data_IF_324401096196
#
_entry.id   IF_324401096196
#
_cell.length_a   1.000
_cell.length_b   1.000
_cell.length_c   1.000
_cell.angle_alpha   90.00
_cell.angle_beta   90.00
_cell.angle_gamma   90.00
#
_symmetry.space_group_name_H-M   'P 1'
#
loop_
_entity.id
_entity.type
_entity.pdbx_description
1 polymer ?
#
# COMPACT_ATOMS: atom_id res chain seq x y z
N UNK A 1 -2.47 35.76 18.00
CA UNK A 1 -2.96 34.69 17.19
C UNK A 1 -1.77 33.94 16.92
N UNK A 2 -0.58 34.02 17.42
CA UNK A 2 0.75 32.95 16.90
C UNK A 2 0.52 32.10 17.62
N UNK A 3 0.32 32.45 19.52
CA UNK A 3 0.81 31.40 20.25
C UNK A 3 -0.29 30.02 20.33
N UNK A 4 -1.62 30.36 20.12
CA UNK A 4 -2.40 28.98 19.83
C UNK A 4 -2.53 28.47 18.51
N UNK A 5 -1.27 28.76 17.64
CA UNK A 5 -1.09 27.96 16.45
C UNK A 5 0.55 27.32 17.06
N UNK A 6 1.28 27.66 17.49
CA UNK A 6 2.40 27.26 17.67
C UNK A 6 2.20 26.00 18.66
N UNK A 7 0.94 26.38 20.12
CA UNK A 7 0.63 24.97 21.15
C UNK A 7 -0.28 24.08 20.06
N UNK A 8 -0.85 24.25 19.08
CA UNK A 8 -1.65 23.07 18.21
C UNK A 8 -0.91 22.59 17.63
N UNK A 9 0.20 22.88 16.83
CA UNK A 9 1.41 22.45 15.99
C UNK A 9 2.59 21.42 16.73
N UNK A 10 2.63 22.22 18.22
CA UNK A 10 3.41 21.05 19.09
C UNK A 10 2.92 20.24 19.43
N UNK A 11 1.35 20.19 19.80
CA UNK A 11 0.63 19.14 20.35
C UNK A 11 0.14 17.48 19.14
N UNK A 12 0.47 18.60 18.11
CA UNK A 12 0.23 18.00 16.57
C UNK A 12 1.63 16.79 16.88
N UNK A 13 2.82 17.63 17.24
CA UNK A 13 4.26 16.43 16.65
C UNK A 13 4.09 16.04 17.65
N UNK A 14 3.63 16.31 18.89
CA UNK A 14 3.85 15.28 20.36
C UNK A 14 2.87 14.09 19.94
N UNK A 15 1.53 14.06 19.43
CA UNK A 15 0.74 13.15 18.71
C UNK A 15 1.62 11.70 17.89
N UNK A 16 2.20 12.43 17.14
CA UNK A 16 2.64 12.20 15.54
C UNK A 16 3.89 10.74 16.30
N UNK A 17 5.05 11.64 16.95
CA UNK A 17 6.13 11.22 18.24
C UNK A 17 5.32 9.82 18.60
N UNK A 18 4.25 10.06 19.34
CA UNK A 18 3.81 8.73 19.90
C UNK A 18 3.42 7.89 19.13
N UNK A 19 2.73 8.20 18.41
CA UNK A 19 2.15 7.13 17.53
C UNK A 19 3.34 5.93 16.72
N UNK A 20 4.34 7.15 16.47
CA UNK A 20 5.48 6.58 15.88
C UNK A 20 5.82 5.70 16.29
N UNK A 21 5.99 6.41 17.78
CA UNK A 21 6.81 4.94 19.09
C UNK A 21 6.23 3.87 19.40
N UNK A 22 4.51 4.02 19.23
CA UNK A 22 3.91 2.50 19.47
C UNK A 22 3.55 1.78 18.27
N UNK A 23 3.81 2.27 16.95
CA UNK A 23 3.55 1.43 16.17
C UNK A 23 5.07 0.96 15.87
N UNK A 24 6.05 1.10 16.13
CA UNK A 24 7.34 0.42 15.90
C UNK A 24 7.67 -0.74 17.15
N UNK A 25 7.04 -0.35 18.26
CA UNK A 25 6.99 -1.21 19.12
C UNK A 25 6.20 -2.23 18.57
N UNK A 26 5.06 -2.51 18.06
CA UNK A 26 4.02 -3.33 17.35
C UNK A 26 4.61 -4.17 16.46
N UNK A 27 5.45 -3.29 15.56
CA UNK A 27 6.57 -3.59 14.27
C UNK A 27 7.59 -4.70 15.04
N UNK A 28 8.28 -4.26 15.63
CA UNK A 28 9.17 -5.28 16.71
C UNK A 28 8.69 -6.84 17.23
N UNK A 29 7.62 -6.37 17.67
CA UNK A 29 6.86 -7.21 18.27
C UNK A 29 6.43 -8.47 17.23
N UNK A 30 5.70 -7.84 16.08
CA UNK A 30 5.18 -9.16 15.36
C UNK A 30 6.60 -9.15 14.30
N UNK A 31 7.90 -8.65 14.41
CA UNK A 31 9.13 -9.08 13.58
C UNK A 31 10.03 -10.36 14.51
N UNK A 32 9.80 -10.10 16.16
CA UNK A 32 9.90 -11.55 17.08
C UNK A 32 9.16 -12.75 16.70
N UNK A 33 8.02 -12.76 15.95
CA UNK A 33 7.09 -13.64 15.64
C UNK A 33 5.56 -14.13 16.20
N UNK A 34 5.40 -13.21 16.87
CA UNK A 34 4.11 -12.42 17.42
C UNK A 34 3.26 -12.51 16.70
N UNK A 35 1.87 -13.40 16.70
CA UNK A 35 0.69 -12.64 15.82
C UNK A 35 0.09 -11.44 15.99
N UNK A 36 -0.59 -10.80 14.92
CA UNK A 36 -1.26 -9.57 15.61
C UNK A 36 -2.40 -10.02 16.67
N UNK A 37 -2.73 -10.93 16.44
CA UNK A 37 -3.76 -11.33 17.43
C UNK A 37 -3.00 -11.24 19.22
N UNK A 38 -1.94 -12.19 19.25
CA UNK A 38 -1.02 -12.51 20.53
C UNK A 38 -0.96 -11.00 20.77
N UNK A 39 -0.72 -9.77 19.93
CA UNK A 39 -0.03 -8.12 20.82
C UNK A 39 -0.91 -7.67 21.63
N UNK A 40 -0.79 -7.77 23.02
CA UNK A 40 -1.55 -6.86 23.92
C UNK A 40 -1.30 -5.65 24.22
N UNK A 41 -1.99 -4.87 24.53
CA UNK A 41 -1.92 -3.29 24.81
C UNK A 41 -1.45 -3.28 26.09
N UNK A 42 -1.42 -4.20 27.26
CA UNK A 42 -0.52 -3.65 28.03
C UNK A 42 0.96 -3.76 27.90
N UNK A 43 1.45 -4.92 27.05
CA UNK A 43 2.83 -5.57 26.45
C UNK A 43 3.34 -3.66 26.08
N UNK A 44 2.31 -3.48 25.06
CA UNK A 44 2.88 -2.24 24.21
C UNK A 44 2.56 -0.56 24.67
N UNK A 45 1.76 -0.30 26.01
CA UNK A 45 2.11 0.70 26.52
C UNK A 45 2.83 0.57 28.15
N UNK A 46 3.42 -0.35 28.15
CA UNK A 46 4.67 -0.62 29.23
C UNK A 46 5.97 -0.74 28.34
N UNK A 47 5.98 -1.06 27.16
CA UNK A 47 7.14 -1.22 26.41
C UNK A 47 7.60 0.84 26.19
N UNK A 48 6.25 1.27 25.79
CA UNK A 48 6.29 2.53 25.37
C UNK A 48 6.35 3.57 26.34
N UNK A 49 6.59 3.06 28.08
CA UNK A 49 6.60 4.03 29.04
C UNK A 49 5.26 4.89 29.00
N UNK A 50 3.99 4.65 28.51
CA UNK A 50 2.95 5.59 28.77
C UNK A 50 2.01 4.56 29.48
N UNK A 51 1.03 5.74 30.17
CA UNK A 51 -0.05 4.68 30.47
C UNK A 51 -1.02 4.72 29.85
N UNK A 52 -2.22 3.81 29.71
CA UNK A 52 -3.45 2.99 29.18
C UNK A 52 -4.14 3.77 28.51
N UNK A 53 -4.54 5.43 29.79
CA UNK A 53 -5.48 6.34 29.49
C UNK A 53 -4.55 7.00 28.44
N UNK A 54 -3.12 7.04 28.59
CA UNK A 54 -2.79 8.09 27.12
C UNK A 54 -2.75 7.09 25.87
N UNK A 55 -2.77 5.63 26.05
CA UNK A 55 -2.74 5.34 25.01
C UNK A 55 -4.10 5.15 24.15
N UNK A 56 -5.39 4.93 25.34
CA UNK A 56 -6.73 4.88 24.61
C UNK A 56 -7.24 6.47 24.30
N UNK A 57 -6.15 7.35 24.70
CA UNK A 57 -6.79 8.48 24.26
C UNK A 57 -6.60 9.20 22.87
N UNK A 58 -5.51 8.20 22.26
CA UNK A 58 -5.19 8.24 20.89
C UNK A 58 -5.81 7.14 19.92
N UNK A 59 -5.88 5.68 20.60
CA UNK A 59 -6.05 4.41 19.55
C UNK A 59 -7.54 3.76 20.51
N UNK A 60 -8.68 3.84 20.10
CA UNK A 60 -10.03 3.60 20.60
C UNK A 60 -9.72 2.13 21.41
N UNK A 61 -9.14 1.08 20.08
CA UNK A 61 -8.31 0.12 20.14
C UNK A 61 -7.34 -0.25 19.45
N UNK A 62 -6.81 -1.91 19.75
CA UNK A 62 -6.10 -2.46 18.71
C UNK A 62 -5.72 -2.21 17.33
N UNK A 63 -7.27 -2.31 16.67
CA UNK A 63 -7.39 -2.66 15.41
C UNK A 63 -7.27 -1.03 14.95
N UNK A 64 -7.81 -0.21 15.45
CA UNK A 64 -7.71 1.36 14.88
C UNK A 64 -6.02 2.09 15.44
N UNK A 65 -4.87 0.96 15.72
CA UNK A 65 -4.00 1.16 15.71
C UNK A 65 -3.33 0.85 14.25
N UNK A 66 -3.54 -0.58 13.89
CA UNK A 66 -3.57 -1.29 12.68
C UNK A 66 -4.02 -0.63 11.17
N UNK A 67 -5.13 -0.10 11.62
CA UNK A 67 -6.04 0.47 10.52
C UNK A 67 -4.88 1.93 10.24
N UNK A 68 -4.53 2.86 11.21
CA UNK A 68 -3.79 3.96 10.92
C UNK A 68 -2.25 3.89 10.55
N UNK A 69 -1.84 2.84 10.82
CA UNK A 69 -0.36 2.08 9.87
C UNK A 69 -0.47 1.58 8.87
N UNK A 70 -2.06 0.84 8.15
CA UNK A 70 -2.19 0.64 7.04
C UNK A 70 -2.66 1.79 6.38
N UNK A 71 -3.67 3.05 6.89
CA UNK A 71 -3.39 4.28 5.92
C UNK A 71 -2.14 4.77 5.83
N UNK A 72 -1.41 5.15 6.78
CA UNK A 72 0.36 5.52 6.70
C UNK A 72 0.24 5.05 5.36
N UNK A 73 0.91 3.19 5.27
CA UNK A 73 1.16 2.96 4.56
C UNK A 73 0.72 3.03 2.91
N UNK A 74 -1.12 3.00 2.80
CA UNK A 74 -1.52 3.27 1.74
C UNK A 74 -0.97 4.24 1.23
N UNK A 75 -0.72 5.73 1.90
CA UNK A 75 -0.28 6.78 1.27
C UNK A 75 0.68 6.81 0.70
N UNK A 76 1.98 6.24 0.99
CA UNK A 76 3.59 5.61 0.56
C UNK A 76 3.44 4.58 -1.19
N UNK A 77 2.16 3.33 -0.80
CA UNK A 77 1.75 2.90 -2.11
C UNK A 77 1.49 3.81 -3.27
N UNK A 78 0.41 4.98 -2.49
CA UNK A 78 -0.05 5.60 -3.52
C UNK A 78 0.74 6.96 -4.29
N UNK A 79 1.70 7.16 -3.30
CA UNK A 79 3.07 8.00 -3.93
C UNK A 79 3.61 6.97 -5.10
N UNK A 80 3.86 6.25 -4.75
CA UNK A 80 4.62 4.81 -6.02
C UNK A 80 3.79 4.71 -6.71
N UNK A 81 2.28 4.75 -7.03
CA UNK A 81 1.85 4.53 -8.14
C UNK A 81 1.53 5.45 -9.07
N UNK A 82 1.41 6.68 -8.54
CA UNK A 82 1.75 7.99 -9.28
C UNK A 82 2.91 7.96 -10.44
N UNK A 83 4.04 7.59 -10.42
CA UNK A 83 5.24 7.43 -11.81
C UNK A 83 4.55 6.34 -12.36
N UNK A 84 3.85 5.18 -12.13
CA UNK A 84 3.36 4.68 -13.35
C UNK A 84 1.78 5.62 -13.71
N UNK A 85 1.02 5.92 -13.14
CA UNK A 85 -0.37 6.70 -13.65
C UNK A 85 0.14 8.04 -14.02
N UNK A 86 1.56 8.24 -14.30
CA UNK A 86 2.01 9.78 -15.19
C UNK A 86 2.79 9.36 -16.50
N UNK A 87 2.65 7.82 -16.68
CA UNK A 87 3.42 7.62 -17.96
C UNK A 87 2.47 7.86 -19.12
N UNK A 88 3.30 8.21 -20.60
CA UNK A 88 2.60 8.85 -21.59
C UNK A 88 2.90 8.02 -23.07
N UNK A 89 2.61 8.58 -23.51
CA UNK A 89 3.14 8.20 -25.09
C UNK A 89 4.62 7.69 -25.08
N UNK A 90 5.77 8.70 -24.60
CA UNK A 90 7.32 8.27 -24.69
C UNK A 90 7.19 7.17 -23.76
N UNK A 91 6.77 6.77 -22.86
CA UNK A 91 6.97 5.81 -22.14
C UNK A 91 7.31 4.43 -22.68
N UNK A 92 7.75 3.20 -22.42
CA UNK A 92 8.97 2.11 -22.50
C UNK A 92 8.74 1.13 -21.24
N UNK A 93 8.70 0.16 -21.96
CA UNK A 93 8.45 -1.29 -20.98
C UNK A 93 9.32 -1.21 -19.88
N UNK A 94 10.31 -0.36 -20.02
CA UNK A 94 11.49 0.02 -19.05
C UNK A 94 11.03 0.98 -18.00
N UNK A 95 10.34 1.73 -18.37
CA UNK A 95 9.67 2.75 -17.49
C UNK A 95 8.31 1.91 -16.63
N UNK A 96 7.96 1.33 -17.24
CA UNK A 96 6.67 0.84 -16.60
C UNK A 96 7.18 -0.38 -15.66
N UNK A 97 8.22 -0.74 -15.88
CA UNK A 97 9.11 -2.01 -14.95
C UNK A 97 9.31 -1.24 -13.66
N UNK A 98 10.18 -0.23 -14.00
CA UNK A 98 10.93 0.77 -12.97
C UNK A 98 9.75 1.38 -11.78
N UNK A 99 8.69 1.83 -12.70
CA UNK A 99 7.89 2.46 -11.85
C UNK A 99 6.80 1.05 -11.04
N UNK A 100 6.67 -0.24 -11.24
CA UNK A 100 5.99 -1.34 -10.60
C UNK A 100 7.40 -2.01 -9.61
N UNK A 101 8.96 -2.02 -10.00
CA UNK A 101 9.40 -2.29 -8.49
C UNK A 101 9.36 -1.09 -7.73
N UNK A 102 8.96 0.47 -7.77
CA UNK A 102 9.08 1.54 -6.68
C UNK A 102 7.79 0.90 -6.05
N UNK A 103 6.58 0.36 -6.48
CA UNK A 103 5.52 -0.44 -5.86
C UNK A 103 6.32 -1.22 -5.03
N UNK A 104 6.73 -2.65 -5.79
CA UNK A 104 6.99 -3.83 -4.43
C UNK A 104 8.20 -3.39 -3.69
N UNK A 105 9.09 -1.71 -3.81
CA UNK A 105 9.49 -1.84 -2.65
C UNK A 105 8.93 -0.97 -1.34
N UNK A 106 7.77 -0.42 -2.05
CA UNK A 106 6.81 0.16 -0.96
C UNK A 106 6.35 -1.03 -0.19
N UNK A 107 5.82 -2.41 -0.49
CA UNK A 107 5.66 -3.52 -0.03
C UNK A 107 6.32 -3.81 0.55
N UNK A 108 7.44 -4.50 0.51
CA UNK A 108 8.69 -4.74 0.81
C UNK A 108 9.32 -4.02 1.93
N UNK A 109 9.27 -3.13 2.69
CA UNK A 109 9.25 -2.22 3.69
C UNK A 109 8.41 -2.59 4.82
N UNK A 110 7.38 -3.48 4.16
CA UNK A 110 6.01 -3.04 5.95
C UNK A 110 6.09 -4.85 5.74
N UNK A 111 6.58 -5.85 5.48
CA UNK A 111 5.97 -7.34 5.59
C UNK A 111 4.95 -7.56 6.85
N UNK A 112 5.40 -6.65 7.74
CA UNK A 112 4.68 -7.83 9.34
C UNK A 112 3.55 -6.44 9.64
N UNK A 113 3.60 -5.60 8.72
CA UNK A 113 1.97 -4.85 8.75
C UNK A 113 0.94 -5.50 7.71
N UNK A 114 1.67 -5.99 6.75
CA UNK A 114 0.91 -6.77 5.28
C UNK A 114 0.25 -8.27 6.50
N UNK A 115 1.09 -8.65 6.89
CA UNK A 115 0.97 -10.02 7.64
C UNK A 115 -0.32 -9.88 8.79
N UNK A 116 -0.11 -8.64 9.70
CA UNK A 116 -0.99 -8.34 10.43
C UNK A 116 -2.56 -8.18 9.75
N UNK A 117 -2.26 -7.50 8.82
CA UNK A 117 -3.61 -6.73 8.32
C UNK A 117 -4.52 -7.59 7.40
N UNK A 118 -3.46 -8.70 6.49
CA UNK A 118 -4.31 -10.19 6.24
C UNK A 118 -4.84 -10.89 7.28
N UNK A 119 -4.08 -11.08 8.43
CA UNK A 119 -5.00 -11.68 9.47
C UNK A 119 -5.98 -11.09 9.88
N UNK A 120 -5.82 -9.68 9.98
CA UNK A 120 -6.97 -9.34 11.14
C UNK A 120 -8.33 -9.23 9.93
N UNK A 121 -7.97 -8.81 8.62
CA UNK A 121 -9.33 -8.74 8.00
C UNK A 121 -10.63 -9.54 7.76
N UNK A 122 -9.86 -10.91 8.01
CA UNK A 122 -10.89 -12.25 8.08
C UNK A 122 -11.92 -11.85 9.98
N UNK A 123 -11.80 -11.18 10.34
CA UNK A 123 -11.99 -10.62 11.83
C UNK A 123 -12.39 -9.50 12.38
N UNK A 124 -11.88 -8.43 11.37
CA UNK A 124 -12.36 -6.94 11.89
C UNK A 124 -12.70 -6.37 10.53
N UNK A 125 -13.98 -5.67 10.79
CA UNK A 125 -14.62 -4.99 9.95
C UNK A 125 -13.87 -3.71 9.65
N UNK A 126 -13.38 -3.04 10.41
CA UNK A 126 -12.94 -1.66 10.32
C UNK A 126 -11.44 -2.20 9.32
N UNK A 127 -10.45 -2.92 9.78
CA UNK A 127 -9.45 -3.34 8.60
C UNK A 127 -10.12 -3.57 7.31
N UNK A 128 -10.93 -4.31 7.66
CA UNK A 128 -11.63 -4.75 6.16
C UNK A 128 -11.79 -3.85 5.18
N UNK A 129 -12.54 -3.00 5.91
CA UNK A 129 -13.25 -1.56 5.21
C UNK A 129 -11.72 -0.67 4.66
N UNK A 130 -10.83 -0.50 5.73
CA UNK A 130 -9.84 0.36 5.17
C UNK A 130 -9.38 -0.25 3.75
N UNK A 131 -8.70 -1.68 3.96
CA UNK A 131 -8.43 -2.78 2.70
C UNK A 131 -9.00 -2.12 1.95
N UNK A 132 -10.77 -2.05 1.67
CA UNK A 132 -11.46 -2.03 0.71
C UNK A 132 -11.50 -1.00 0.11
N UNK A 133 -11.48 0.13 1.00
CA UNK A 133 -11.48 1.58 0.75
C UNK A 133 -9.91 1.68 -0.42
N UNK A 134 -9.11 1.37 0.49
CA UNK A 134 -7.15 1.36 -0.50
C UNK A 134 -7.46 0.50 -1.45
N UNK A 135 -8.33 -0.46 -1.96
CA UNK A 135 -8.30 -0.99 -3.16
C UNK A 135 -9.12 -0.79 -3.93
N UNK A 136 -10.47 0.10 -4.05
CA UNK A 136 -11.62 1.06 -4.65
C UNK A 136 -10.64 2.09 -5.31
N UNK A 137 -9.53 2.53 -4.01
CA UNK A 137 -8.90 3.96 -4.61
C UNK A 137 -7.55 3.50 -5.87
N UNK A 138 -7.29 2.54 -5.78
CA UNK A 138 -6.01 1.82 -7.19
C UNK A 138 -6.94 1.58 -7.68
N UNK A 139 -8.11 0.67 -7.54
CA UNK A 139 -8.58 0.71 -8.91
C UNK A 139 -9.15 1.63 -9.47
N UNK A 140 -9.82 2.78 -8.76
CA UNK A 140 -9.94 3.99 -9.70
C UNK A 140 -9.10 4.64 -10.30
N UNK A 141 -7.90 4.59 -9.77
CA UNK A 141 -7.02 5.61 -10.36
C UNK A 141 -5.81 4.59 -11.47
N UNK A 142 -5.83 3.53 -11.45
CA UNK A 142 -5.60 2.50 -13.04
C UNK A 142 -6.88 2.57 -13.93
N UNK A 143 -7.78 2.91 -13.74
CA UNK A 143 -8.96 2.96 -14.97
C UNK A 143 -9.13 3.81 -15.51
N UNK A 144 -8.70 5.39 -14.59
CA UNK A 144 -8.36 6.42 -15.07
C UNK A 144 -6.73 6.68 -16.06
N UNK A 145 -6.35 6.64 -15.68
CA UNK A 145 -5.03 5.97 -16.51
C UNK A 145 -4.95 5.37 -17.77
N UNK A 146 -6.08 3.73 -17.76
CA UNK A 146 -5.70 3.52 -18.93
C UNK A 146 -7.03 4.39 -19.73
N UNK A 147 -8.28 4.91 -19.71
CA UNK A 147 -8.79 5.49 -20.36
C UNK A 147 -8.55 6.81 -20.36
N UNK A 148 -7.57 7.56 -19.95
CA UNK A 148 -6.80 8.42 -20.53
C UNK A 148 -5.69 8.07 -21.61
N UNK A 149 -4.93 6.86 -21.34
CA UNK A 149 -4.06 6.14 -22.15
C UNK A 149 -5.26 5.75 -23.40
N UNK A 150 -6.34 5.50 -23.65
CA UNK A 150 -6.81 4.86 -24.54
C UNK A 150 -7.10 6.38 -24.73
N UNK A 151 -7.72 7.37 -24.94
CA UNK A 151 -7.54 8.53 -25.24
C UNK A 151 -6.93 9.57 -26.25
N UNK A 152 -5.62 8.90 -25.83
CA UNK A 152 -4.45 9.37 -26.43
C UNK A 152 -3.40 8.75 -26.84
N UNK A 153 -4.33 7.45 -26.96
CA UNK A 153 -3.82 6.50 -28.36
C UNK A 153 -2.52 5.68 -28.11
N UNK A 154 -2.08 5.81 -26.42
CA UNK A 154 -0.99 5.06 -25.98
C UNK A 154 -1.33 3.46 -25.72
N UNK A 155 -2.83 3.25 -24.69
CA UNK A 155 -2.99 2.45 -24.14
C UNK A 155 -4.39 1.55 -25.48
N UNK A 156 -3.78 0.32 -25.55
CA UNK A 156 -4.71 -0.52 -26.18
C UNK A 156 -6.80 0.01 -26.19
N UNK A 157 -7.29 0.33 -26.89
CA UNK A 157 -8.46 1.07 -26.70
C UNK A 157 -9.13 -0.18 -27.12
N UNK A 158 -9.18 -1.66 -27.32
CA UNK A 158 -10.23 -2.61 -27.28
C UNK A 158 -10.25 -2.74 -26.00
N UNK A 159 -9.32 -2.97 -24.47
CA UNK A 159 -9.74 -3.13 -23.39
C UNK A 159 -10.50 -2.47 -22.68
N UNK A 160 -11.67 -2.99 -22.06
CA UNK A 160 -12.38 -2.77 -21.20
C UNK A 160 -12.06 -2.07 -19.59
N UNK A 161 -11.32 -0.89 -19.87
CA UNK A 161 -10.64 -0.30 -18.69
C UNK A 161 -10.61 -0.64 -17.52
N UNK A 162 -12.80 -0.58 -17.33
CA UNK A 162 -12.76 -0.60 -15.71
C UNK A 162 -12.47 -2.44 -15.47
N UNK A 163 -12.75 -3.30 -15.84
CA UNK A 163 -12.43 -4.82 -15.59
C UNK A 163 -10.92 -5.09 -15.63
N UNK A 164 -10.18 -4.67 -16.85
CA UNK A 164 -9.02 -4.51 -16.64
C UNK A 164 -8.30 -3.84 -15.53
N UNK A 165 -8.56 -2.87 -15.10
CA UNK A 165 -8.14 -2.37 -13.79
C UNK A 165 -8.30 -2.90 -12.88
N UNK A 166 -9.39 -3.33 -12.95
CA UNK A 166 -10.08 -4.56 -11.67
C UNK A 166 -8.71 -6.01 -11.73
N UNK A 167 -8.98 -6.49 -12.71
CA UNK A 167 -8.09 -7.62 -12.87
C UNK A 167 -6.33 -7.45 -12.23
N UNK A 168 -5.98 -6.31 -12.87
CA UNK A 168 -4.61 -5.89 -12.70
C UNK A 168 -3.83 -5.55 -11.42
N UNK A 169 -5.03 -4.68 -10.78
CA UNK A 169 -4.78 -4.21 -9.51
C UNK A 169 -4.87 -5.77 -8.41
N UNK A 170 -6.26 -6.62 -8.53
CA UNK A 170 -6.53 -7.93 -7.46
C UNK A 170 -5.09 -8.36 -8.02
N UNK A 171 -4.78 -9.21 -9.35
CA UNK A 171 -2.97 -9.72 -9.32
C UNK A 171 -2.11 -9.28 -9.09
N UNK A 172 -1.57 -7.97 -8.60
CA UNK A 172 -1.11 -7.24 -8.35
C UNK A 172 -0.79 -7.31 -6.72
N UNK A 173 -1.93 -7.19 -6.28
CA UNK A 173 -2.24 -7.61 -4.20
C UNK A 173 -1.78 -9.17 -4.09
N UNK A 174 -2.63 -9.57 -4.74
CA UNK A 174 -2.51 -11.36 -4.37
C UNK A 174 -0.90 -11.76 -4.42
N UNK A 175 -0.40 -11.12 -5.89
CA UNK A 175 0.72 -11.61 -6.31
C UNK A 175 1.61 -11.36 -5.54
N UNK A 176 1.91 -9.93 -5.40
CA UNK A 176 2.83 -9.20 -3.79
C UNK A 176 2.64 -9.56 -2.66
N UNK A 177 1.56 -10.10 -2.23
CA UNK A 177 1.09 -10.81 -0.57
C UNK A 177 2.31 -12.08 -0.62
N UNK A 178 1.78 -12.72 -1.84
CA UNK A 178 2.43 -14.06 -1.57
C UNK A 178 3.79 -14.14 -1.86
N UNK A 179 4.20 -13.19 -2.76
CA UNK A 179 5.09 -13.31 -3.35
C UNK A 179 6.35 -12.88 -2.29
N UNK A 180 6.29 -11.88 -1.46
CA UNK A 180 7.11 -11.53 -0.51
C UNK A 180 7.01 -11.93 0.72
N UNK A 181 5.94 -12.66 1.00
CA UNK A 181 6.36 -13.73 2.10
C UNK A 181 6.24 -15.70 2.23
N UNK A 182 6.22 -15.97 0.59
CA UNK A 182 6.30 -17.39 0.43
C UNK A 182 7.73 -17.37 -0.66
N UNK A 183 8.14 -16.42 -1.30
CA UNK A 183 9.39 -16.30 -2.00
C UNK A 183 10.98 -16.16 -1.90
N UNK A 184 11.88 -16.75 -1.97
CA UNK A 184 12.94 -16.20 -2.10
C UNK A 184 13.39 -15.13 -2.97
N UNK A 185 14.24 -14.04 -2.55
CA UNK A 185 14.14 -12.71 -3.47
C UNK A 185 14.98 -13.14 -4.66
N UNK A 186 15.80 -13.92 -5.14
CA UNK A 186 16.13 -14.42 -6.27
C UNK A 186 14.72 -14.98 -7.79
N UNK A 187 13.33 -15.27 -6.95
CA UNK A 187 12.01 -15.68 -7.33
C UNK A 187 11.77 -14.47 -7.52
N UNK A 188 11.68 -13.47 -6.56
CA UNK A 188 10.71 -12.38 -6.36
C UNK A 188 11.32 -11.02 -7.50
N UNK A 189 12.24 -11.49 -7.72
CA UNK A 189 12.94 -10.41 -9.28
C UNK A 189 11.81 -11.40 -10.25
N UNK A 190 12.03 -12.44 -10.36
CA UNK A 190 11.53 -12.53 -11.89
C UNK A 190 10.17 -12.64 -12.13
N UNK A 191 9.61 -12.82 -10.88
CA UNK A 191 8.14 -12.77 -10.95
C UNK A 191 7.58 -11.39 -10.91
N UNK A 192 8.50 -10.48 -10.39
CA UNK A 192 8.07 -8.84 -10.45
C UNK A 192 8.19 -8.42 -11.89
N UNK A 193 9.41 -9.07 -12.70
CA UNK A 193 9.63 -8.94 -14.37
C UNK A 193 8.39 -9.53 -14.76
N UNK A 194 8.08 -10.25 -14.68
CA UNK A 194 6.85 -11.24 -15.31
C UNK A 194 5.63 -10.05 -14.95
N UNK A 195 5.36 -9.98 -14.18
CA UNK A 195 3.96 -9.14 -13.97
C UNK A 195 4.19 -7.80 -14.59
N UNK A 196 5.56 -7.10 -14.67
CA UNK A 196 5.53 -6.03 -15.61
C UNK A 196 5.54 -6.24 -17.08
N UNK A 197 5.51 -7.21 -17.69
CA UNK A 197 5.90 -7.75 -18.87
C UNK A 197 4.37 -8.04 -19.16
N UNK A 198 3.50 -8.58 -17.90
CA UNK A 198 2.10 -8.84 -18.37
C UNK A 198 1.35 -7.22 -18.74
N UNK A 199 1.64 -6.04 -17.76
CA UNK A 199 0.90 -5.18 -17.77
C UNK A 199 1.25 -4.09 -19.21
N UNK A 200 3.06 -4.20 -19.31
CA UNK A 200 2.94 -3.90 -20.55
C UNK A 200 2.47 -4.54 -21.76
N UNK A 201 2.46 -5.90 -22.17
CA UNK A 201 1.98 -6.39 -23.41
C UNK A 201 0.54 -6.43 -22.97
N UNK A 202 -0.11 -6.10 -22.06
CA UNK A 202 -1.67 -6.17 -22.07
C UNK A 202 -1.89 -4.66 -22.29
N UNK A 203 -1.61 -3.78 -21.88
CA UNK A 203 -1.97 -2.08 -21.99
C UNK A 203 -1.13 -1.51 -23.60
N UNK A 204 0.11 -1.41 -23.37
CA UNK A 204 0.73 -0.78 -23.97
C UNK A 204 0.88 -1.12 -25.29
N UNK A 205 1.52 -2.30 -25.17
CA UNK A 205 2.35 -2.80 -26.63
C UNK A 205 1.07 -2.86 -27.93
N UNK A 206 0.12 -3.14 -27.50
CA UNK A 206 -0.84 -3.44 -28.57
C UNK A 206 -0.82 -1.94 -29.77
N UNK A 207 -1.44 -1.09 -28.59
CA UNK A 207 -1.52 0.11 -29.24
C UNK A 207 -0.44 0.56 -30.21
N UNK A 208 0.71 0.37 -29.69
CA UNK A 208 2.18 0.21 -30.30
C UNK A 208 2.03 -0.19 -31.76
N UNK A 209 1.78 -1.14 -31.96
CA UNK A 209 1.44 -2.28 -33.05
C UNK A 209 0.59 -1.51 -34.23
N UNK A 210 -0.46 -1.16 -33.88
CA UNK A 210 -1.57 -0.30 -34.02
C UNK A 210 -1.24 1.25 -35.00
N UNK A 211 -0.10 2.01 -34.21
CA UNK A 211 0.26 2.53 -35.60
C UNK A 211 1.47 3.42 -35.56
N UNK A 212 2.49 1.70 -36.41
CA UNK A 212 3.22 1.68 -37.19
C UNK A 212 2.60 1.29 -38.64
#
# INVERSE_FOLDING_TARGET
MTTAKTAQKQGQARRDQLRGQVLSIVEQQLRSGKTFAEINVADVVAEAGISRSTFYAYFVDKSTLLRIWYDEFTQVVLGAVQAWWSLDDTATSQDVRAALERIMDAYRAHPELLAATHEAIGNDHGVREAVDHAMRRYIDGLRTHIEAGQANGFIDPSLPAAETAYWLQWMAERGLHRMLREEPESSQKLLAEAYAAIVWNSLYAPARRSGG
#
